data_IF_425088760179
#
_entry.id   IF_425088760179
#
_cell.length_a   1.000
_cell.length_b   1.000
_cell.length_c   1.000
_cell.angle_alpha   90.00
_cell.angle_beta   90.00
_cell.angle_gamma   90.00
#
_symmetry.space_group_name_H-M   'P 1'
#
loop_
_entity.id
_entity.type
_entity.pdbx_description
1 polymer ?
#
# COMPACT_ATOMS: atom_id res chain seq x y z
N UNK A 1 11.37 -12.87 -13.66
CA UNK A 1 10.20 -13.06 -12.54
C UNK A 1 10.52 -11.96 -11.61
N UNK A 2 11.84 -11.32 -10.98
CA UNK A 2 11.82 -10.19 -9.81
C UNK A 2 11.57 -9.26 -10.48
N UNK A 3 11.75 -9.04 -11.96
CA UNK A 3 12.86 -7.81 -12.37
C UNK A 3 11.24 -6.53 -11.97
N UNK A 4 10.24 -6.63 -11.94
CA UNK A 4 9.35 -5.35 -11.66
C UNK A 4 9.92 -5.05 -10.31
N UNK A 5 9.58 -6.12 -9.19
CA UNK A 5 9.75 -5.73 -8.01
C UNK A 5 11.28 -5.47 -7.73
N UNK A 6 12.19 -5.40 -8.79
CA UNK A 6 13.45 -4.89 -8.28
C UNK A 6 13.59 -3.19 -8.33
N UNK A 7 12.71 -3.13 -9.87
CA UNK A 7 12.44 -1.71 -10.66
C UNK A 7 11.93 -0.81 -9.07
N UNK A 8 10.84 -1.45 -8.39
CA UNK A 8 9.75 -0.62 -7.75
C UNK A 8 11.28 -0.71 -6.28
N UNK A 9 11.74 -1.38 -6.04
CA UNK A 9 12.65 -1.24 -4.70
C UNK A 9 13.34 0.17 -5.03
N UNK A 10 14.27 -0.21 -6.24
CA UNK A 10 15.07 0.98 -6.94
C UNK A 10 14.39 2.13 -6.81
N UNK A 11 13.03 2.33 -7.58
CA UNK A 11 12.52 3.57 -7.45
C UNK A 11 12.40 4.57 -5.99
N UNK A 12 11.63 2.94 -5.45
CA UNK A 12 11.54 3.63 -3.87
C UNK A 12 12.30 4.58 -3.30
N UNK A 13 13.78 3.75 -3.05
CA UNK A 13 15.31 4.09 -2.68
C UNK A 13 15.48 5.36 -3.24
N UNK A 14 15.03 5.41 -4.11
CA UNK A 14 15.50 6.90 -5.08
C UNK A 14 15.13 7.78 -4.89
N UNK A 15 13.70 7.60 -4.57
CA UNK A 15 12.80 8.70 -4.65
C UNK A 15 12.78 9.16 -3.28
N UNK A 16 13.14 8.50 -1.98
CA UNK A 16 13.21 9.06 -0.89
C UNK A 16 14.58 9.17 -0.59
N UNK A 17 15.58 9.27 -1.00
CA UNK A 17 16.90 9.90 -1.48
C UNK A 17 16.84 11.40 -1.48
N UNK A 18 16.22 11.48 -2.85
CA UNK A 18 15.64 12.96 -3.51
C UNK A 18 14.95 13.62 -2.45
N UNK A 19 14.05 12.68 -1.90
CA UNK A 19 13.00 13.92 -1.04
C UNK A 19 13.95 13.91 0.54
N UNK A 20 14.63 13.50 0.71
CA UNK A 20 15.48 13.72 2.14
C UNK A 20 16.27 14.88 1.77
N UNK A 21 16.59 14.49 0.53
CA UNK A 21 18.27 15.68 -0.13
C UNK A 21 16.99 16.81 -0.19
N UNK A 22 15.77 17.20 -0.75
CA UNK A 22 15.10 18.47 -1.14
C UNK A 22 15.05 19.23 0.52
N UNK A 23 15.04 18.36 1.35
CA UNK A 23 14.34 19.16 2.72
C UNK A 23 15.84 19.06 3.67
N UNK A 24 16.94 18.91 3.03
CA UNK A 24 18.22 19.18 4.02
C UNK A 24 18.48 18.53 5.14
N UNK A 25 19.61 17.41 5.04
CA UNK A 25 19.76 16.59 5.74
C UNK A 25 20.18 17.11 7.21
N UNK A 26 19.31 17.09 8.21
CA UNK A 26 20.17 17.37 9.43
C UNK A 26 19.84 18.41 10.15
N UNK A 27 18.86 19.36 9.86
CA UNK A 27 18.38 20.75 10.39
C UNK A 27 17.52 20.08 11.70
N UNK A 28 18.00 19.46 12.95
CA UNK A 28 17.32 20.15 13.96
C UNK A 28 17.49 21.84 13.84
N UNK A 29 16.63 22.51 13.38
CA UNK A 29 15.76 23.38 13.50
C UNK A 29 14.71 23.37 14.12
N UNK A 30 14.04 23.74 14.96
CA UNK A 30 12.75 23.68 15.52
C UNK A 30 12.13 24.51 14.59
N UNK A 31 11.19 23.41 14.12
CA UNK A 31 10.32 24.08 12.62
C UNK A 31 9.29 25.40 13.00
N UNK A 32 9.58 26.39 12.75
CA UNK A 32 8.88 27.63 12.75
C UNK A 32 7.42 27.25 12.39
N UNK A 33 6.68 27.94 13.11
CA UNK A 33 5.39 28.23 13.40
C UNK A 33 4.56 27.48 11.55
N UNK A 34 4.76 28.38 10.77
CA UNK A 34 4.87 28.50 9.55
C UNK A 34 4.84 27.10 8.45
N UNK A 35 6.25 26.34 9.15
CA UNK A 35 6.84 25.32 8.82
C UNK A 35 5.63 24.18 9.55
N UNK A 36 5.50 24.38 10.67
CA UNK A 36 4.46 23.10 11.23
C UNK A 36 3.48 23.17 10.44
N UNK A 37 2.52 24.21 10.07
CA UNK A 37 1.68 24.26 9.36
C UNK A 37 1.50 23.77 7.49
N UNK A 38 3.07 24.45 7.40
CA UNK A 38 2.77 23.54 5.67
C UNK A 38 2.80 22.03 5.72
N UNK A 39 3.86 21.60 6.90
CA UNK A 39 3.98 20.07 7.14
C UNK A 39 2.52 19.47 7.03
N UNK A 40 1.54 20.26 7.90
CA UNK A 40 0.43 19.54 8.60
C UNK A 40 -0.69 19.55 7.22
N UNK A 41 -0.16 20.61 6.19
CA UNK A 41 -1.06 20.97 5.09
C UNK A 41 -0.89 19.82 4.06
N UNK A 42 0.74 19.52 3.92
CA UNK A 42 0.94 18.54 3.11
C UNK A 42 0.66 16.73 3.42
N UNK A 43 0.66 16.46 5.40
CA UNK A 43 0.21 15.24 5.21
C UNK A 43 -1.69 15.61 4.96
N UNK A 44 -2.36 16.23 5.15
CA UNK A 44 -3.86 16.34 4.92
C UNK A 44 -3.89 15.98 3.42
N UNK A 45 -3.18 16.92 2.76
CA UNK A 45 -3.47 16.71 0.88
C UNK A 45 -2.80 15.16 0.62
N UNK A 46 -1.51 14.66 1.19
CA UNK A 46 -1.50 13.22 0.66
C UNK A 46 -2.59 12.23 1.48
N UNK A 47 -2.63 12.43 2.69
CA UNK A 47 -4.18 11.52 3.31
C UNK A 47 -5.09 11.70 2.51
N UNK A 48 -5.60 12.87 1.96
CA UNK A 48 -7.19 13.21 1.33
C UNK A 48 -6.59 12.18 -0.72
N UNK A 49 -5.37 12.42 -0.90
CA UNK A 49 -4.54 11.78 -2.18
C UNK A 49 -5.00 10.30 -2.21
N UNK A 50 -4.57 9.54 -1.14
CA UNK A 50 -4.42 8.44 -0.68
C UNK A 50 -5.25 7.78 -0.58
N UNK A 51 -6.22 8.36 0.49
CA UNK A 51 -8.22 8.43 0.78
C UNK A 51 -8.96 7.70 -1.25
N UNK A 52 -8.51 8.99 -1.88
CA UNK A 52 -8.93 8.51 -3.25
C UNK A 52 -8.93 7.54 -4.11
N UNK A 53 -7.39 7.10 -4.30
CA UNK A 53 -6.94 6.10 -4.44
C UNK A 53 -7.67 4.72 -3.83
N UNK A 54 -7.38 4.80 -2.56
CA UNK A 54 -8.58 3.37 -2.20
C UNK A 54 -10.14 3.56 -2.43
N UNK A 55 -10.40 4.56 -2.34
CA UNK A 55 -11.76 4.17 -2.70
C UNK A 55 -11.72 3.65 -4.55
N UNK A 56 -11.31 4.77 -5.31
CA UNK A 56 -11.37 4.15 -6.67
C UNK A 56 -11.48 2.52 -6.54
N UNK A 57 -9.98 2.18 -6.01
CA UNK A 57 -9.87 0.58 -5.88
C UNK A 57 -10.77 -0.12 -5.34
N UNK A 58 -11.10 0.06 -4.12
CA UNK A 58 -11.86 -0.19 -3.24
C UNK A 58 -13.69 -0.22 -4.47
N UNK A 59 -14.09 0.54 -5.00
CA UNK A 59 -15.11 0.49 -6.01
C UNK A 59 -14.54 -0.88 -7.02
N UNK A 60 -13.50 -0.46 -7.87
CA UNK A 60 -13.20 -1.42 -8.81
C UNK A 60 -13.37 -3.15 -8.46
N UNK A 61 -13.00 -3.17 -7.27
CA UNK A 61 -13.08 -4.77 -6.88
C UNK A 61 -14.52 -4.98 -6.43
N UNK A 62 -15.60 -4.11 -6.06
CA UNK A 62 -17.38 -4.41 -5.67
C UNK A 62 -18.07 -4.70 -6.64
N UNK A 63 -17.54 -3.89 -8.15
CA UNK A 63 -18.40 -4.04 -9.10
C UNK A 63 -17.97 -5.26 -10.21
N UNK A 64 -18.80 -5.70 -10.61
CA UNK A 64 -18.81 -6.71 -11.88
C UNK A 64 -18.96 -6.02 -13.59
N UNK A 65 -17.63 -6.55 -14.03
CA UNK A 65 -17.35 -5.93 -15.41
C UNK A 65 -16.51 -4.94 -14.95
N UNK A 66 -15.55 -4.54 -16.45
CA UNK A 66 -14.53 -3.65 -16.83
C UNK A 66 -15.19 -2.14 -16.83
N UNK A 67 -15.31 -1.41 -15.81
CA UNK A 67 -15.51 0.12 -15.68
C UNK A 67 -14.87 0.35 -16.71
N UNK A 68 -14.34 0.07 -17.64
CA UNK A 68 -13.53 0.49 -19.07
C UNK A 68 -14.74 1.20 -20.17
N UNK A 69 -15.33 -0.39 -20.38
CA UNK A 69 -16.17 -0.58 -21.30
C UNK A 69 -17.38 0.61 -21.58
N UNK A 70 -17.48 0.90 -20.49
CA UNK A 70 -18.90 1.78 -20.25
C UNK A 70 -18.81 3.28 -20.17
N UNK A 71 -17.20 3.28 -20.12
CA UNK A 71 -16.96 4.80 -20.43
C UNK A 71 -16.96 4.95 -22.06
N UNK A 72 -16.42 3.88 -22.68
CA UNK A 72 -16.08 4.11 -24.40
C UNK A 72 -17.24 3.60 -25.44
N UNK A 73 -18.49 2.43 -24.85
CA UNK A 73 -19.45 2.27 -25.66
C UNK A 73 -20.73 3.99 -25.79
N UNK A 74 -20.54 4.73 -24.70
CA UNK A 74 -21.57 5.80 -24.57
C UNK A 74 -23.21 5.18 -23.61
N UNK A 75 -23.10 3.83 -23.41
CA UNK A 75 -24.14 3.08 -22.96
C UNK A 75 -23.47 3.24 -21.32
N UNK A 76 -24.31 4.09 -20.35
CA UNK A 76 -24.24 4.60 -18.52
C UNK A 76 -24.89 2.66 -18.49
N UNK A 77 -24.23 1.28 -18.53
CA UNK A 77 -24.76 0.03 -18.10
C UNK A 77 -24.17 0.53 -16.57
N UNK A 78 -25.50 0.57 -15.60
CA UNK A 78 -24.88 0.63 -14.10
C UNK A 78 -24.20 -0.29 -13.93
N UNK A 79 -22.93 -0.78 -13.50
CA UNK A 79 -22.08 -1.31 -13.02
C UNK A 79 -22.75 -2.27 -12.12
N UNK A 80 -23.06 -3.18 -11.84
CA UNK A 80 -23.78 -3.92 -11.16
C UNK A 80 -22.89 -4.15 -9.73
N UNK A 81 -23.29 -3.87 -8.70
CA UNK A 81 -22.54 -4.41 -7.55
C UNK A 81 -22.52 -6.13 -6.88
N UNK A 82 -21.70 -6.97 -6.92
CA UNK A 82 -21.52 -8.00 -6.83
C UNK A 82 -21.99 -8.46 -5.37
N UNK A 83 -23.05 -8.82 -5.02
CA UNK A 83 -23.15 -8.90 -3.49
C UNK A 83 -22.08 -9.88 -3.02
N UNK A 84 -21.99 -11.63 -3.97
CA UNK A 84 -20.89 -12.12 -3.05
C UNK A 84 -19.48 -11.41 -3.05
N UNK A 85 -19.07 -10.89 -3.93
CA UNK A 85 -18.19 -10.21 -3.87
C UNK A 85 -17.83 -8.92 -2.32
N UNK A 86 -18.79 -8.52 -2.55
CA UNK A 86 -18.93 -7.63 -1.32
C UNK A 86 -18.97 -8.08 -0.12
N UNK A 87 -20.22 -9.38 -0.32
CA UNK A 87 -19.95 -10.02 1.00
C UNK A 87 -18.34 -10.89 1.77
N UNK A 88 -17.83 -11.14 0.93
CA UNK A 88 -16.78 -11.94 0.65
C UNK A 88 -15.87 -11.06 1.59
N UNK A 89 -15.77 -9.51 0.92
CA UNK A 89 -14.81 -8.47 1.22
C UNK A 89 -15.03 -8.31 2.55
N UNK A 90 -16.59 -8.25 2.89
CA UNK A 90 -17.02 -8.01 4.49
C UNK A 90 -16.19 -8.64 5.15
N UNK A 91 -16.79 -10.21 5.12
CA UNK A 91 -16.83 -11.30 6.14
C UNK A 91 -14.91 -11.46 6.14
N UNK A 92 -14.25 -11.63 4.93
CA UNK A 92 -12.70 -11.62 4.86
C UNK A 92 -12.08 -10.68 5.90
N UNK A 93 -12.47 -9.13 5.85
CA UNK A 93 -12.13 -8.04 6.74
C UNK A 93 -12.65 -8.45 8.44
N UNK A 94 -13.26 -9.17 8.52
CA UNK A 94 -14.00 -9.50 10.14
C UNK A 94 -13.24 -10.55 10.62
N UNK A 95 -12.84 -11.50 9.84
CA UNK A 95 -12.11 -12.18 10.26
C UNK A 95 -10.52 -12.32 10.33
N UNK A 96 -10.53 -11.55 9.11
CA UNK A 96 -8.93 -10.96 9.26
C UNK A 96 -8.29 -9.84 9.96
N UNK A 97 -9.33 -9.43 10.47
CA UNK A 97 -8.63 -8.27 11.59
C UNK A 97 -8.59 -8.53 12.97
N UNK A 98 -9.81 -10.29 13.48
CA UNK A 98 -9.41 -11.27 14.73
C UNK A 98 -8.50 -11.41 14.21
N UNK A 99 -7.58 -12.49 13.31
CA UNK A 99 -6.21 -13.07 13.60
C UNK A 99 -5.51 -12.23 13.60
N UNK A 100 -5.53 -10.75 12.76
CA UNK A 100 -4.31 -9.78 13.15
C UNK A 100 -4.21 -8.90 14.58
N UNK A 101 -5.40 -8.95 15.15
CA UNK A 101 -5.39 -8.33 16.69
C UNK A 101 -4.74 -9.52 17.07
N UNK A 102 -5.26 -11.13 17.23
CA UNK A 102 -4.62 -12.14 18.10
C UNK A 102 -3.18 -12.29 17.98
N UNK A 103 -2.37 -12.08 16.69
CA UNK A 103 -0.88 -12.12 16.04
C UNK A 103 -0.54 -10.69 16.62
N UNK A 104 -1.52 -9.83 16.87
CA UNK A 104 -0.76 -8.03 16.75
C UNK A 104 0.20 -8.01 15.31
N UNK A 105 -0.21 -7.86 14.92
CA UNK A 105 0.63 -7.43 13.78
C UNK A 105 1.34 -6.25 13.51
N UNK A 106 0.25 -5.27 13.79
CA UNK A 106 0.75 -3.86 13.91
C UNK A 106 1.77 -3.19 14.97
N UNK A 107 1.79 -4.41 16.62
CA UNK A 107 3.12 -4.05 17.47
C UNK A 107 4.02 -4.65 16.74
N UNK A 108 4.27 -5.46 15.97
CA UNK A 108 5.83 -6.39 15.31
C UNK A 108 5.69 -5.65 14.32
N UNK A 109 5.03 -5.09 13.63
CA UNK A 109 5.81 -4.26 12.61
C UNK A 109 6.16 -2.64 12.81
N UNK A 110 5.47 -2.37 13.46
CA UNK A 110 6.08 -1.20 15.14
C UNK A 110 7.64 -1.26 15.58
N UNK A 111 7.69 -2.33 16.19
CA UNK A 111 8.84 -2.90 16.58
C UNK A 111 9.72 -3.02 15.98
N UNK A 112 9.72 -3.91 14.35
CA UNK A 112 10.61 -3.30 13.33
C UNK A 112 10.91 -1.74 13.25
N UNK A 113 9.93 -1.15 12.93
CA UNK A 113 10.33 0.48 12.51
C UNK A 113 11.10 0.70 14.09
N UNK A 114 10.91 0.54 15.58
CA UNK A 114 11.34 1.02 16.49
C UNK A 114 13.33 0.47 16.52
N UNK A 115 13.59 -0.49 16.02
CA UNK A 115 14.77 -0.54 15.71
C UNK A 115 15.25 -0.27 14.68
N UNK A 116 14.57 -0.19 13.66
CA UNK A 116 15.41 1.10 12.42
C UNK A 116 15.98 2.56 13.11
N UNK A 117 14.44 2.95 14.02
CA UNK A 117 14.87 4.27 14.38
C UNK A 117 15.99 4.19 15.38
N UNK A 118 15.91 2.96 16.39
CA UNK A 118 16.71 3.41 17.26
C UNK A 118 18.75 2.91 16.59
N UNK A 119 18.94 2.36 15.64
CA UNK A 119 19.98 2.48 13.78
C UNK A 119 20.28 3.78 13.53
N UNK A 120 19.34 4.27 13.95
CA UNK A 120 19.22 5.73 13.14
C UNK A 120 19.48 7.13 13.98
N UNK A 121 19.76 6.86 15.44
CA UNK A 121 19.56 7.48 16.41
C UNK A 121 20.56 8.74 16.36
N UNK A 122 19.65 10.07 16.47
CA UNK A 122 20.40 11.09 15.49
C UNK A 122 19.93 11.71 14.07
N UNK A 123 19.18 11.34 13.64
CA UNK A 123 19.03 11.68 12.36
C UNK A 123 17.20 11.57 12.16
N UNK A 124 16.87 12.87 12.84
CA UNK A 124 15.72 13.44 12.78
C UNK A 124 14.56 12.98 12.30
N UNK A 125 13.84 13.08 12.79
CA UNK A 125 12.11 12.46 12.77
C UNK A 125 11.55 11.39 13.61
N UNK A 126 10.05 10.73 12.91
CA UNK A 126 9.73 9.60 13.27
C UNK A 126 10.01 8.27 12.12
N UNK A 127 10.97 7.77 12.59
CA UNK A 127 11.69 6.57 11.27
C UNK A 127 10.61 5.60 11.24
N UNK A 128 9.89 5.30 12.63
CA UNK A 128 9.40 4.07 12.45
C UNK A 128 7.73 4.45 11.86
N UNK A 129 7.12 5.63 12.05
CA UNK A 129 5.93 6.26 11.51
C UNK A 129 6.12 6.30 9.92
N UNK A 130 7.14 6.86 9.44
CA UNK A 130 7.46 6.83 8.01
C UNK A 130 7.69 5.36 7.12
N UNK A 131 8.38 4.62 8.42
CA UNK A 131 8.72 3.10 7.73
C UNK A 131 7.57 2.19 7.32
N UNK A 132 6.67 2.66 8.21
CA UNK A 132 5.35 1.72 8.45
C UNK A 132 4.31 2.41 7.62
N UNK A 133 3.96 3.69 7.41
CA UNK A 133 3.24 4.15 6.64
C UNK A 133 3.62 4.40 5.32
N UNK A 134 4.53 4.45 4.85
CA UNK A 134 5.37 4.00 3.41
C UNK A 134 5.28 2.65 2.87
N UNK A 135 5.43 1.61 3.95
CA UNK A 135 5.47 0.14 3.44
C UNK A 135 4.05 -0.10 3.38
N UNK A 136 3.05 0.29 4.07
CA UNK A 136 1.39 -0.18 3.86
C UNK A 136 1.20 1.05 2.37
N UNK A 137 1.15 1.85 2.16
CA UNK A 137 1.21 2.66 1.10
C UNK A 137 1.68 2.12 -0.25
N UNK A 138 2.82 1.45 -0.74
CA UNK A 138 3.57 0.48 -1.42
C UNK A 138 3.20 -0.79 -1.66
N UNK A 139 2.92 -1.52 -0.50
CA UNK A 139 2.59 -2.60 -0.60
C UNK A 139 1.39 -2.60 -0.96
N UNK A 140 0.27 -2.66 -0.20
CA UNK A 140 -1.12 -2.90 -0.09
C UNK A 140 -2.50 -2.51 -0.83
N UNK A 141 -1.65 -2.08 -2.53
CA UNK A 141 -2.23 -1.51 -2.98
C UNK A 141 -3.11 -3.23 -4.21
N UNK A 142 -4.00 -2.57 -5.10
CA UNK A 142 -4.59 -3.64 -6.19
C UNK A 142 -3.90 -4.12 -6.91
N UNK A 143 -2.98 -2.24 -7.52
CA UNK A 143 -1.49 -2.91 -8.47
C UNK A 143 -0.57 -3.61 -8.14
N UNK A 144 -0.25 -3.55 -6.94
CA UNK A 144 1.01 -4.65 -6.11
C UNK A 144 1.11 -5.74 -6.01
N UNK A 145 -0.93 -6.55 -5.81
CA UNK A 145 -0.68 -7.53 -5.88
C UNK A 145 -0.89 -8.21 -7.40
N UNK A 146 -1.53 -7.59 -8.15
CA UNK A 146 -2.06 -7.59 -9.82
C UNK A 146 -0.66 -7.91 -10.61
N UNK A 147 0.34 -6.68 -10.24
CA UNK A 147 1.41 -6.80 -11.19
C UNK A 147 2.57 -7.64 -10.56
N UNK A 148 2.16 -7.71 -8.89
CA UNK A 148 3.13 -9.37 -8.58
C UNK A 148 2.76 -10.43 -9.54
N UNK A 149 1.50 -10.97 -9.47
CA UNK A 149 1.21 -12.16 -10.08
C UNK A 149 1.37 -12.38 -11.50
N UNK A 150 1.33 -10.94 -12.12
CA UNK A 150 1.51 -10.92 -13.77
C UNK A 150 2.63 -11.15 -13.97
N UNK A 151 3.93 -10.35 -12.91
CA UNK A 151 5.21 -10.42 -13.12
C UNK A 151 5.61 -11.28 -12.49
N UNK A 152 4.81 -12.75 -11.87
CA UNK A 152 4.97 -14.43 -11.68
C UNK A 152 4.75 -15.13 -12.21
N UNK A 153 3.52 -14.98 -13.00
CA UNK A 153 2.69 -15.86 -13.84
C UNK A 153 3.58 -16.04 -15.34
N UNK A 154 3.52 -14.55 -15.85
CA UNK A 154 3.12 -14.45 -17.15
C UNK A 154 4.87 -13.70 -17.67
N UNK A 155 5.45 -13.29 -16.62
CA UNK A 155 6.66 -12.52 -16.81
C UNK A 155 6.33 -11.10 -16.99
N UNK A 156 5.16 -11.21 -17.22
CA UNK A 156 4.61 -9.03 -17.82
C UNK A 156 5.51 -8.18 -16.28
N UNK A 157 5.65 -7.79 -16.92
CA UNK A 157 6.77 -6.48 -15.47
C UNK A 157 5.47 -5.00 -15.83
N UNK A 158 5.10 -4.98 -16.53
CA UNK A 158 4.81 -3.46 -17.27
C UNK A 158 4.04 -2.64 -16.20
N UNK A 159 3.15 -3.70 -15.44
CA UNK A 159 1.99 -3.31 -14.45
C UNK A 159 3.00 -2.65 -13.13
N UNK A 160 3.71 -3.53 -12.67
CA UNK A 160 4.96 -2.94 -11.44
C UNK A 160 5.64 -1.66 -12.01
N UNK A 161 6.28 -1.55 -13.37
CA UNK A 161 7.09 -0.68 -13.79
C UNK A 161 6.73 0.47 -14.16
N UNK A 162 5.17 0.52 -14.30
CA UNK A 162 4.11 1.82 -14.03
C UNK A 162 4.09 2.12 -12.99
N UNK A 163 3.61 1.25 -12.06
CA UNK A 163 3.78 1.54 -10.54
C UNK A 163 4.58 1.83 -9.72
N UNK A 164 6.01 1.39 -10.26
CA UNK A 164 7.63 2.21 -9.93
C UNK A 164 7.19 3.73 -10.09
N UNK A 165 6.77 3.96 -11.41
CA UNK A 165 6.71 5.47 -11.62
C UNK A 165 6.32 6.53 -10.37
N UNK A 166 4.86 5.53 -10.13
CA UNK A 166 4.13 6.56 -9.10
C UNK A 166 4.38 5.97 -7.67
N UNK A 167 5.15 4.99 -7.62
CA UNK A 167 6.07 5.01 -5.87
C UNK A 167 7.17 5.89 -5.87
N UNK A 168 7.95 6.24 -7.01
CA UNK A 168 8.87 6.90 -7.03
C UNK A 168 8.42 8.47 -6.49
N UNK A 169 7.90 8.68 -7.20
CA UNK A 169 6.88 10.00 -7.49
C UNK A 169 6.55 10.23 -5.61
N UNK A 170 5.68 9.40 -5.43
CA UNK A 170 5.40 9.19 -3.89
C UNK A 170 6.03 9.61 -2.50
N UNK A 171 7.27 8.22 -2.97
CA UNK A 171 8.51 8.38 -2.12
C UNK A 171 9.29 9.57 -1.59
N UNK A 172 9.41 10.26 -3.19
CA UNK A 172 10.10 11.53 -2.89
C UNK A 172 9.31 12.67 -2.08
N UNK A 173 7.60 12.88 -2.51
CA UNK A 173 6.59 13.62 -1.37
C UNK A 173 7.02 13.15 0.18
N UNK A 174 6.79 11.52 0.32
CA UNK A 174 6.98 11.34 1.77
C UNK A 174 8.00 11.53 2.17
N UNK A 175 9.51 10.59 1.92
CA UNK A 175 10.42 11.35 2.14
C UNK A 175 10.78 12.74 2.67
N UNK A 176 9.80 13.54 1.94
CA UNK A 176 10.39 14.95 2.19
C UNK A 176 9.44 15.88 2.89
N UNK A 177 9.01 15.14 3.48
CA UNK A 177 7.75 15.34 4.74
C UNK A 177 8.41 14.26 5.93
N UNK A 178 8.17 12.68 6.05
CA UNK A 178 8.41 11.75 6.79
C UNK A 178 10.18 11.39 6.95
N UNK A 179 11.15 12.01 6.37
CA UNK A 179 12.33 11.98 6.58
C UNK A 179 12.68 10.25 5.44
N UNK A 180 13.70 9.88 5.83
CA UNK A 180 14.56 8.93 5.77
C UNK A 180 14.06 7.73 5.98
N UNK A 181 12.95 7.36 7.20
CA UNK A 181 12.30 6.41 7.20
C UNK A 181 11.17 5.74 5.80
N UNK A 182 11.33 6.22 4.90
CA UNK A 182 10.40 5.92 3.92
C UNK A 182 11.50 5.22 2.99
N UNK A 183 12.50 5.49 2.93
CA UNK A 183 13.39 4.81 2.39
C UNK A 183 13.93 3.12 2.79
N UNK A 184 13.69 3.00 3.88
CA UNK A 184 13.64 1.15 4.74
C UNK A 184 12.15 0.53 4.17
N UNK A 185 11.12 1.46 3.72
CA UNK A 185 10.13 0.61 3.38
C UNK A 185 10.44 0.06 2.19
N UNK A 186 11.65 0.43 1.00
CA UNK A 186 11.90 -0.70 -0.21
C UNK A 186 12.17 -2.05 0.53
N UNK A 187 12.40 -2.29 2.04
CA UNK A 187 13.05 -3.35 2.37
C UNK A 187 12.07 -4.40 2.30
N UNK A 188 10.54 -4.06 3.04
CA UNK A 188 9.22 -4.16 2.81
C UNK A 188 8.67 -4.57 1.82
N UNK A 189 8.92 -3.79 0.88
CA UNK A 189 8.67 -3.50 -0.87
C UNK A 189 8.99 -5.21 -0.97
N UNK A 190 10.37 -5.68 -0.94
CA UNK A 190 10.93 -6.98 -1.65
C UNK A 190 10.45 -7.70 -1.10
N UNK A 191 10.41 -7.95 0.08
CA UNK A 191 10.05 -9.07 0.69
C UNK A 191 8.34 -9.61 0.70
N UNK A 192 7.61 -8.66 0.76
CA UNK A 192 6.26 -8.57 0.36
C UNK A 192 5.92 -8.52 -1.16
N UNK A 193 6.39 -7.82 -2.11
CA UNK A 193 6.15 -7.65 -3.68
C UNK A 193 6.62 -9.39 -4.08
N UNK A 194 8.17 -9.29 -3.60
CA UNK A 194 9.02 -10.23 -3.86
C UNK A 194 8.29 -11.45 -3.64
N UNK A 195 7.97 -11.74 -2.45
CA UNK A 195 7.20 -13.26 -2.07
C UNK A 195 5.97 -13.06 -2.65
N UNK A 196 5.60 -12.00 -2.99
CA UNK A 196 3.66 -12.61 -3.85
C UNK A 196 4.43 -13.14 -5.35
N UNK A 197 5.51 -12.38 -5.92
CA UNK A 197 5.63 -12.94 -7.53
C UNK A 197 6.49 -14.17 -7.59
N UNK A 198 7.15 -14.60 -6.01
CA UNK A 198 7.77 -15.99 -6.39
C UNK A 198 6.09 -16.78 -6.29
N UNK A 199 5.83 -16.74 -4.96
CA UNK A 199 4.34 -17.51 -4.58
C UNK A 199 3.28 -17.52 -5.98
N UNK A 200 3.13 -16.54 -6.85
CA UNK A 200 2.57 -16.40 -8.23
C UNK A 200 2.90 -17.25 -8.84
N UNK A 201 4.33 -17.57 -9.42
CA UNK A 201 4.89 -18.07 -10.09
C UNK A 201 4.67 -19.87 -10.13
N UNK A 202 4.28 -20.44 -8.60
CA UNK A 202 3.96 -21.51 -8.37
C UNK A 202 2.67 -21.87 -8.64
N UNK A 203 2.32 -20.95 -7.38
CA UNK A 203 0.32 -21.02 -7.28
C UNK A 203 -0.38 -20.26 -8.33
N UNK A 204 -0.34 -20.09 -9.32
CA UNK A 204 -0.69 -18.62 -10.11
C UNK A 204 -2.07 -19.46 -10.48
N UNK A 205 -2.22 -20.61 -11.06
CA UNK A 205 -3.20 -21.70 -11.69
C UNK A 205 -4.11 -22.17 -10.68
N UNK A 206 -3.93 -21.48 -9.49
CA UNK A 206 -4.93 -21.99 -8.34
C UNK A 206 -5.55 -20.84 -7.96
N UNK A 207 -5.48 -19.49 -8.35
CA UNK A 207 -6.05 -18.11 -8.10
C UNK A 207 -6.72 -17.30 -9.04
N UNK A 208 -8.08 -17.29 -8.65
CA UNK A 208 -9.07 -16.62 -9.76
C UNK A 208 -8.83 -15.69 -9.73
N UNK A 209 -9.67 -15.09 -10.95
CA UNK A 209 -9.20 -13.43 -11.04
C UNK A 209 -10.11 -13.03 -10.32
N UNK A 210 -11.25 -13.10 -9.66
CA UNK A 210 -12.58 -12.66 -8.40
C UNK A 210 -11.86 -12.62 -7.05
N UNK A 211 -11.01 -14.14 -6.56
CA UNK A 211 -9.79 -13.96 -5.44
C UNK A 211 -8.90 -12.55 -5.49
N UNK A 212 -8.32 -12.30 -6.67
CA UNK A 212 -6.94 -11.28 -6.79
C UNK A 212 -7.78 -10.03 -6.82
N UNK A 213 -9.23 -10.02 -7.60
CA UNK A 213 -9.77 -8.79 -7.64
C UNK A 213 -10.39 -8.11 -6.10
N UNK A 214 -10.46 -8.84 -5.16
CA UNK A 214 -10.69 -8.98 -3.71
C UNK A 214 -10.07 -8.82 -2.99
N UNK A 215 -8.96 -9.45 -3.18
CA UNK A 215 -7.43 -8.99 -2.60
C UNK A 215 -7.70 -7.50 -2.82
N UNK A 216 -7.37 -6.99 -4.06
CA UNK A 216 -7.02 -5.82 -4.37
C UNK A 216 -7.82 -4.86 -3.69
N UNK A 217 -9.87 -5.14 -3.45
CA UNK A 217 -10.54 -4.39 -2.79
C UNK A 217 -9.72 -4.32 -1.65
N UNK A 218 -10.08 -5.64 -0.71
CA UNK A 218 -9.31 -5.35 0.88
C UNK A 218 -8.01 -4.40 0.95
N UNK A 219 -6.80 -4.70 0.17
CA UNK A 219 -5.80 -3.66 0.25
C UNK A 219 -6.51 -2.15 -0.17
N UNK A 220 -7.24 -1.61 -0.79
CA UNK A 220 -7.75 -0.68 -1.58
C UNK A 220 -8.66 0.02 -0.16
N UNK A 221 -9.23 -0.72 0.44
CA UNK A 221 -9.96 -0.54 2.13
C UNK A 221 -8.77 0.02 3.26
N UNK A 222 -7.81 -0.75 2.85
CA UNK A 222 -6.39 -0.46 4.18
C UNK A 222 -5.94 0.92 3.78
N UNK A 223 -5.65 0.73 2.48
CA UNK A 223 -5.31 2.69 2.33
C UNK A 223 -6.04 4.06 2.55
N UNK A 224 -7.64 3.21 2.27
CA UNK A 224 -8.50 4.60 2.84
C UNK A 224 -8.51 4.95 4.50
N UNK A 225 -7.82 3.71 4.87
CA UNK A 225 -7.51 3.30 6.65
C UNK A 225 -5.95 4.24 6.81
N UNK A 226 -5.51 4.10 6.01
CA UNK A 226 -4.77 4.68 6.14
C UNK A 226 -4.30 6.52 5.94
N UNK A 227 -5.11 7.11 5.02
CA UNK A 227 -5.61 8.26 4.78
C UNK A 227 -6.39 8.90 6.02
N UNK A 228 -7.33 7.97 6.64
CA UNK A 228 -7.90 8.50 7.50
C UNK A 228 -6.71 8.61 8.91
N UNK A 229 -6.12 7.94 8.88
CA UNK A 229 -4.95 8.06 10.03
C UNK A 229 -4.18 9.47 9.51
N UNK A 230 -4.09 9.56 8.29
CA UNK A 230 -2.87 11.03 7.92
C UNK A 230 -3.79 12.14 7.98
N UNK A 231 -4.96 12.62 7.96
CA UNK A 231 -5.84 13.39 7.77
C UNK A 231 -6.30 13.56 9.36
N UNK A 232 -7.10 12.67 9.86
CA UNK A 232 -7.86 12.39 11.33
C UNK A 232 -6.67 12.71 12.27
N UNK A 233 -5.57 12.03 12.30
CA UNK A 233 -4.49 11.51 13.34
C UNK A 233 -5.43 10.43 14.09
N UNK A 234 -6.01 9.50 13.25
CA UNK A 234 -6.11 8.42 14.43
C UNK A 234 -5.18 7.56 14.34
N UNK A 235 -5.59 5.87 15.36
CA UNK A 235 -4.87 5.41 15.16
C UNK A 235 -5.17 3.80 15.08
N UNK A 236 -6.02 4.03 13.40
CA UNK A 236 -6.42 2.78 13.33
C UNK A 236 -5.07 1.57 13.23
N UNK A 237 -5.26 0.80 13.49
CA UNK A 237 -3.89 -0.60 13.52
C UNK A 237 -4.12 -1.39 11.67
N UNK A 238 -3.69 -0.56 10.75
CA UNK A 238 -4.00 -0.93 9.52
C UNK A 238 -3.41 -2.20 9.46
N UNK A 239 -1.80 -2.40 9.69
CA UNK A 239 -1.44 -4.44 9.72
C UNK A 239 -1.78 -4.88 10.06
N UNK A 240 -3.04 -5.40 11.61
CA UNK A 240 -3.45 -6.34 11.56
C UNK A 240 -4.87 -6.78 10.86
N UNK A 241 -5.03 -5.86 9.87
CA UNK A 241 -6.22 -5.73 8.60
C UNK A 241 -5.39 -6.95 7.57
N UNK A 242 -4.28 -7.24 7.72
CA UNK A 242 -3.50 -7.95 6.07
C UNK A 242 -4.33 -9.08 6.16
N UNK A 243 -4.17 -10.02 7.36
CA UNK A 243 -4.61 -11.26 7.33
C UNK A 243 -5.90 -11.33 6.53
N UNK A 244 -6.54 -10.36 6.16
CA UNK A 244 -8.15 -10.33 5.55
C UNK A 244 -7.88 -10.36 4.08
N UNK A 245 -6.61 -10.29 3.35
CA UNK A 245 -6.24 -10.27 2.16
C UNK A 245 -6.06 -11.44 1.90
N UNK A 246 -5.49 -12.49 2.71
CA UNK A 246 -4.99 -14.13 2.30
C UNK A 246 -6.44 -14.72 2.32
N UNK A 247 -7.03 -14.17 3.54
CA UNK A 247 -8.42 -15.35 4.12
C UNK A 247 -9.07 -14.94 2.48
N UNK A 248 -9.64 -14.10 1.77
CA UNK A 248 -10.26 -14.61 0.56
C UNK A 248 -9.47 -15.63 -0.28
N UNK A 249 -8.11 -16.02 -0.22
CA UNK A 249 -8.26 -17.44 -0.90
C UNK A 249 -8.75 -18.49 -0.52
N UNK A 250 -8.85 -18.85 0.99
CA UNK A 250 -9.71 -19.79 1.41
C UNK A 250 -11.25 -19.87 1.35
N UNK A 251 -11.33 -18.76 0.91
CA UNK A 251 -13.41 -18.34 0.47
C UNK A 251 -13.63 -18.75 -0.79
N UNK A 252 -12.56 -18.67 -1.49
CA UNK A 252 -13.05 -18.87 -3.44
C UNK A 252 -12.38 -20.08 -3.81
N UNK A 253 -11.81 -20.69 -3.09
CA UNK A 253 -11.29 -22.26 -3.27
C UNK A 253 -11.90 -23.53 -2.76
N UNK A 254 -13.31 -23.18 -2.62
CA UNK A 254 -14.02 -24.40 -2.33
C UNK A 254 -15.22 -24.21 -3.28
#
# INVERSE_FOLDING_TARGET
MLLGTIVNVVAVILGSLIGVLCTGIGRKKEMSERGKRVSDAIFTALGLSVMLIGIVGAIKGAVNGQIKDAFVEGSVEFAEISTQRTLAIILSMVVGVIIGELIDLDKQINKLGDKLQKLLSGKGGNVSEAFVSASLLFCVGSMTIVGAMESGISRDHTLLVTKSVMDFVASIIFASTMGIGVAFSAIFVLIYQGGITLIASELGHFLSNDVITCMGSVGSLLIIALGFNLVCKTKIKIMNFIPAMFKLILIFNR
#
